data_IF_643262767178
#
_entry.id   IF_643262767178
#
_cell.length_a   1.000
_cell.length_b   1.000
_cell.length_c   1.000
_cell.angle_alpha   90.00
_cell.angle_beta   90.00
_cell.angle_gamma   90.00
#
_symmetry.space_group_name_H-M   'P 1'
#
loop_
_entity.id
_entity.type
_entity.pdbx_description
1 polymer ?
#
# COMPACT_ATOMS: atom_id res chain seq x y z
N UNK A 1 -3.89 -5.30 13.29
CA UNK A 1 -4.34 -5.73 12.02
C UNK A 1 -3.72 -4.00 11.62
N UNK A 2 -3.03 -3.83 11.04
CA UNK A 2 -1.72 -2.85 10.93
C UNK A 2 -2.34 -2.47 9.05
N UNK A 3 -3.02 -1.36 9.03
CA UNK A 3 -3.50 -0.44 7.79
C UNK A 3 -2.05 0.02 7.04
N UNK A 4 -1.42 -1.13 5.77
CA UNK A 4 -0.29 -0.37 5.68
C UNK A 4 -0.68 0.36 3.91
N UNK A 5 -0.21 1.81 3.57
CA UNK A 5 -0.45 1.30 2.17
C UNK A 5 1.85 1.09 1.27
N UNK A 6 1.26 0.85 -0.10
CA UNK A 6 2.58 1.03 -1.08
C UNK A 6 2.68 2.03 -1.95
N UNK A 7 3.72 2.89 -1.79
CA UNK A 7 3.77 3.54 -2.94
C UNK A 7 5.34 3.34 -4.20
N UNK A 8 5.43 3.18 -5.21
CA UNK A 8 6.30 2.30 -6.50
C UNK A 8 5.98 2.85 -7.56
N UNK A 9 6.68 3.13 -8.11
CA UNK A 9 5.90 3.70 -9.53
C UNK A 9 6.17 2.44 -10.48
N UNK A 10 6.77 1.47 -9.79
CA UNK A 10 6.43 0.09 -10.64
C UNK A 10 5.23 -1.35 -10.16
N UNK A 11 4.75 -0.73 -11.24
CA UNK A 11 3.13 -1.40 -10.84
C UNK A 11 3.55 -3.41 -10.27
N UNK A 12 4.67 -3.72 -11.47
CA UNK A 12 5.09 -5.46 -10.61
C UNK A 12 5.38 -5.55 -9.08
N UNK A 13 6.09 -4.24 -8.53
CA UNK A 13 6.27 -4.69 -7.21
C UNK A 13 5.18 -4.29 -6.59
N UNK A 14 4.42 -3.11 -6.46
CA UNK A 14 3.24 -3.05 -6.17
C UNK A 14 2.31 -4.70 -5.72
N UNK A 15 1.97 -4.92 -6.93
CA UNK A 15 1.49 -6.64 -7.37
C UNK A 15 2.09 -7.67 -5.88
N UNK A 16 3.71 -7.60 -5.85
CA UNK A 16 4.31 -8.60 -5.63
C UNK A 16 3.98 -8.23 -3.78
N UNK A 17 4.40 -7.33 -3.79
CA UNK A 17 4.20 -6.75 -2.30
C UNK A 17 2.87 -7.08 -2.00
N UNK A 18 1.71 -6.72 -2.43
CA UNK A 18 0.53 -7.36 -2.26
C UNK A 18 0.08 -8.03 -1.77
N UNK A 19 0.88 -9.25 -2.91
CA UNK A 19 0.70 -10.81 -2.76
C UNK A 19 1.19 -11.08 -1.67
N UNK A 20 2.54 -10.86 -1.07
CA UNK A 20 3.63 -11.01 -0.06
C UNK A 20 2.81 -11.02 1.40
N UNK A 21 2.40 -9.31 1.23
CA UNK A 21 1.25 -8.58 2.61
C UNK A 21 -0.24 -9.71 2.91
N UNK A 22 0.02 -10.21 2.01
CA UNK A 22 -1.69 -11.25 1.65
C UNK A 22 -1.68 -12.75 2.54
N UNK A 23 -0.13 -13.22 2.70
CA UNK A 23 0.26 -14.27 3.62
C UNK A 23 -0.24 -14.33 5.09
N UNK A 24 -0.31 -12.71 5.29
CA UNK A 24 0.00 -12.24 6.64
C UNK A 24 -0.99 -11.63 7.01
N UNK A 25 -1.20 -12.35 8.30
CA UNK A 25 -2.71 -11.95 8.66
C UNK A 25 -2.78 -10.51 9.80
N UNK A 26 -1.73 -10.12 9.97
CA UNK A 26 -1.32 -8.96 11.22
C UNK A 26 -1.73 -7.76 9.93
N UNK A 27 -1.34 -7.76 8.58
CA UNK A 27 -1.35 -6.78 7.64
C UNK A 27 -2.21 -6.98 6.89
N UNK A 28 -2.78 -5.65 6.48
CA UNK A 28 -3.47 -5.15 5.08
C UNK A 28 -2.77 -4.03 4.69
N UNK A 29 -3.00 -4.65 3.02
CA UNK A 29 -2.73 -3.57 2.16
C UNK A 29 -3.85 -2.82 2.13
N UNK A 30 -4.05 -1.62 2.60
CA UNK A 30 -5.40 -0.64 2.68
C UNK A 30 -5.16 0.30 1.74
N UNK A 31 -4.58 1.01 0.52
CA UNK A 31 -4.15 1.25 -0.74
C UNK A 31 -2.87 1.57 -1.49
N UNK A 32 -2.51 1.62 -2.45
CA UNK A 32 -1.74 1.90 -3.75
C UNK A 32 -1.27 3.02 -4.32
N UNK A 33 0.16 3.26 -4.40
CA UNK A 33 0.42 4.76 -5.08
C UNK A 33 1.66 4.71 -6.14
N UNK A 34 1.49 5.32 -7.17
CA UNK A 34 2.59 4.96 -8.32
C UNK A 34 3.46 6.45 -8.21
N UNK A 35 3.28 7.36 -7.60
CA UNK A 35 3.80 8.47 -7.39
C UNK A 35 3.68 9.06 -6.19
N UNK A 36 4.58 10.07 -5.55
CA UNK A 36 4.85 11.15 -4.34
C UNK A 36 3.33 12.09 -3.92
N UNK A 37 2.94 12.63 -5.23
CA UNK A 37 1.50 13.12 -5.16
C UNK A 37 -0.06 11.76 -4.59
N UNK A 38 0.25 11.19 -5.52
CA UNK A 38 -0.75 10.02 -4.88
C UNK A 38 -0.50 9.46 -3.70
N UNK A 39 0.82 9.19 -2.91
CA UNK A 39 0.96 8.93 -2.29
C UNK A 39 0.28 9.71 -1.25
N UNK A 40 0.83 11.10 -0.88
CA UNK A 40 0.03 12.28 -0.16
C UNK A 40 -1.56 12.18 -0.11
N UNK A 41 -2.23 11.96 -1.51
CA UNK A 41 -3.39 12.02 -1.31
C UNK A 41 -3.89 10.23 -0.85
N UNK A 42 -3.38 9.30 -0.52
CA UNK A 42 -3.80 8.52 -0.52
C UNK A 42 -3.71 8.29 1.05
N UNK A 43 -2.48 8.93 1.51
CA UNK A 43 -2.59 9.06 3.20
C UNK A 43 -3.44 10.64 3.74
N UNK A 44 -3.77 11.05 2.89
CA UNK A 44 -5.23 12.01 2.99
C UNK A 44 -6.30 11.64 3.18
N UNK A 45 -6.67 10.30 2.74
CA UNK A 45 -8.03 9.64 1.87
C UNK A 45 -8.24 8.47 2.59
N UNK A 46 -7.03 7.86 3.02
CA UNK A 46 -7.02 6.61 3.89
C UNK A 46 -6.30 6.47 5.28
N UNK A 47 -7.30 5.60 6.08
CA UNK A 47 -6.16 5.58 6.95
C UNK A 47 -5.52 4.30 7.66
N UNK A 48 -3.92 5.03 7.44
CA UNK A 48 -2.73 3.85 7.58
C UNK A 48 -2.71 4.04 8.87
N UNK A 49 -1.44 3.12 9.39
CA UNK A 49 -0.93 2.72 10.36
C UNK A 49 0.65 3.40 10.45
#
# INVERSE_FOLDING_TARGET
MIKIGIVDDHAIVRSGLRQFFSEHVDLRVAGEAASGREAIELVRTTELD
#
